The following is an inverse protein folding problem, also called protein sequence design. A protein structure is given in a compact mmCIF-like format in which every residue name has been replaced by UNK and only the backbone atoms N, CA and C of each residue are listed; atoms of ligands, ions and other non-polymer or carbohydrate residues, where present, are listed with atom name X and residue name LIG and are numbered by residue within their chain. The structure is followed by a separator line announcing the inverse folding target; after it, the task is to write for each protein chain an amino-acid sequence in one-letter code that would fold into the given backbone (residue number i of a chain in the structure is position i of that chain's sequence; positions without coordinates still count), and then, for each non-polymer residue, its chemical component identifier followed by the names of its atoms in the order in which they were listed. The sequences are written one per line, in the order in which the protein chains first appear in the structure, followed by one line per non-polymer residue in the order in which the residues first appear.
data_IF_358775984867
#
_entry.id   IF_358775984867
#
_cell.length_a   1.000
_cell.length_b   1.000
_cell.length_c   1.000
_cell.angle_alpha   90.00
_cell.angle_beta   90.00
_cell.angle_gamma   90.00
#
_symmetry.space_group_name_H-M   'P 1'
#
loop_
_entity.id
_entity.type
_entity.pdbx_description
1 polymer ?
#
# COMPACT_ATOMS: atom_id res chain seq x y z
N UNK A 1 1.95 -13.07 -5.27
CA UNK A 1 2.07 -11.72 -6.53
C UNK A 1 1.06 -12.43 -8.01
N UNK A 2 0.26 -11.40 -8.22
CA UNK A 2 -1.16 -11.96 -9.07
C UNK A 2 -0.56 -11.93 -10.52
N UNK A 3 0.36 -12.95 -11.06
CA UNK A 3 0.80 -13.52 -12.11
C UNK A 3 -0.12 -14.44 -13.01
N UNK A 4 -1.73 -14.41 -12.53
CA UNK A 4 -2.61 -15.35 -12.88
C UNK A 4 -3.32 -14.53 -14.20
N UNK A 5 -3.71 -15.20 -15.29
CA UNK A 5 -4.64 -14.52 -16.47
C UNK A 5 -5.79 -14.22 -15.75
N UNK A 6 -6.30 -12.44 -15.87
CA UNK A 6 -7.45 -12.02 -15.60
C UNK A 6 -7.00 -11.22 -14.16
N UNK A 7 -5.66 -11.73 -13.53
CA UNK A 7 -5.44 -10.95 -12.39
C UNK A 7 -4.94 -9.65 -12.30
N UNK A 8 -5.32 -8.85 -11.22
CA UNK A 8 -4.67 -7.62 -10.72
C UNK A 8 -3.81 -6.88 -11.72
N UNK A 9 -2.40 -7.29 -11.95
CA UNK A 9 -1.63 -6.77 -13.33
C UNK A 9 -1.88 -6.55 -13.99
N UNK A 10 -2.83 -7.78 -15.30
CA UNK A 10 -3.14 -7.75 -16.09
C UNK A 10 -4.28 -6.61 -16.59
N UNK A 11 -4.79 -6.27 -15.58
CA UNK A 11 -5.83 -5.34 -15.12
C UNK A 11 -5.25 -3.27 -15.50
N UNK A 12 -4.12 -3.62 -14.59
CA UNK A 12 -3.64 -2.26 -14.36
C UNK A 12 -2.98 -1.88 -15.63
N UNK A 13 -2.20 -3.14 -16.22
CA UNK A 13 -1.77 -3.25 -17.67
C UNK A 13 -3.04 -2.40 -18.64
N UNK A 14 -3.65 -3.06 -18.48
CA UNK A 14 -4.67 -3.40 -20.05
C UNK A 14 -5.68 -1.55 -19.37
N UNK A 15 -5.60 -0.92 -18.48
CA UNK A 15 -6.30 0.60 -18.43
C UNK A 15 -5.33 1.23 -18.51
N UNK A 16 -3.91 1.14 -18.09
CA UNK A 16 -2.89 2.06 -19.05
C UNK A 16 -2.89 1.96 -20.37
N UNK A 17 -2.81 0.88 -20.48
CA UNK A 17 -2.86 1.32 -21.70
C UNK A 17 -3.70 1.51 -23.05
N UNK A 18 -4.81 1.31 -22.86
CA UNK A 18 -5.86 1.75 -22.92
C UNK A 18 -6.03 3.40 -23.05
N UNK A 19 -6.24 3.64 -21.48
CA UNK A 19 -5.93 5.24 -21.39
C UNK A 19 -4.86 5.89 -22.47
N UNK A 20 -3.62 5.20 -22.17
CA UNK A 20 -2.69 6.07 -23.24
C UNK A 20 -2.78 5.78 -24.72
N UNK A 21 -4.08 5.13 -25.26
CA UNK A 21 -3.69 5.27 -26.57
C UNK A 21 -5.04 5.85 -26.78
N UNK A 22 -6.32 6.28 -26.12
CA UNK A 22 -7.66 7.19 -26.14
C UNK A 22 -7.04 8.56 -26.21
N UNK A 23 -5.96 8.68 -25.11
CA UNK A 23 -5.19 10.04 -24.96
C UNK A 23 -4.07 10.86 -25.75
N UNK A 24 -3.73 9.77 -26.79
CA UNK A 24 -2.62 9.60 -27.75
C UNK A 24 -1.28 10.25 -26.88
N UNK A 25 -1.20 9.20 -25.89
CA UNK A 25 0.24 9.70 -24.54
C UNK A 25 1.29 8.69 -25.39
N UNK A 26 2.35 9.40 -25.83
CA UNK A 26 3.41 8.74 -26.72
C UNK A 26 3.99 7.82 -25.40
N UNK A 27 3.98 8.25 -24.61
CA UNK A 27 4.62 7.89 -23.48
C UNK A 27 4.41 8.04 -21.90
N UNK A 28 3.97 7.05 -21.14
CA UNK A 28 3.59 7.30 -19.82
C UNK A 28 4.95 7.13 -19.02
N UNK A 29 5.38 8.33 -17.87
CA UNK A 29 6.34 9.05 -17.41
C UNK A 29 5.80 9.15 -16.30
N UNK A 30 5.85 8.11 -15.34
CA UNK A 30 5.62 8.37 -13.62
C UNK A 30 6.60 9.29 -13.01
N UNK A 31 7.85 10.02 -13.42
CA UNK A 31 8.82 10.45 -12.66
C UNK A 31 8.18 12.39 -13.13
N UNK A 32 7.35 12.08 -14.24
CA UNK A 32 7.01 13.63 -14.39
C UNK A 32 6.02 14.41 -14.18
N UNK A 33 6.67 15.00 -12.96
CA UNK A 33 5.31 16.11 -12.23
C UNK A 33 4.56 16.62 -12.87
N UNK A 34 5.40 17.39 -14.71
CA UNK A 34 4.60 18.13 -15.07
C UNK A 34 3.19 17.65 -15.65
N UNK A 35 3.07 16.42 -15.51
CA UNK A 35 1.56 15.62 -16.02
C UNK A 35 0.85 15.13 -14.56
N UNK A 36 0.93 15.66 -13.64
CA UNK A 36 0.08 15.28 -12.70
C UNK A 36 -1.16 15.00 -12.71
N UNK A 37 -1.62 15.76 -12.80
CA UNK A 37 -3.24 15.44 -13.29
C UNK A 37 -3.47 14.39 -14.20
N UNK A 38 -2.92 14.48 -15.09
CA UNK A 38 -3.16 13.37 -15.72
C UNK A 38 -2.92 11.78 -15.68
N UNK A 39 -2.05 11.54 -14.54
CA UNK A 39 -1.45 10.71 -14.08
C UNK A 39 -2.55 10.40 -13.10
N UNK A 40 -3.41 11.15 -12.39
CA UNK A 40 -4.03 11.01 -11.40
C UNK A 40 -5.58 10.51 -12.06
N UNK A 41 -5.62 10.70 -13.18
CA UNK A 41 -7.03 10.67 -13.48
C UNK A 41 -6.69 9.42 -14.25
N UNK A 42 -5.69 8.75 -15.03
CA UNK A 42 -5.11 7.47 -15.64
C UNK A 42 -5.62 5.96 -14.21
N UNK A 43 -4.63 6.87 -13.15
CA UNK A 43 -4.65 5.98 -11.73
C UNK A 43 -5.91 6.24 -11.23
N UNK A 44 -6.95 6.58 -11.47
CA UNK A 44 -8.26 6.18 -11.22
C UNK A 44 -9.06 5.37 -12.00
N UNK A 45 -8.63 5.42 -13.31
CA UNK A 45 -9.40 4.15 -14.45
C UNK A 45 -8.85 3.04 -14.00
N UNK A 46 -7.60 2.99 -13.18
CA UNK A 46 -7.23 1.75 -13.22
C UNK A 46 -8.03 1.29 -11.40
N UNK A 47 -7.84 2.42 -10.71
CA UNK A 47 -8.64 2.06 -9.26
C UNK A 47 -10.05 1.59 -9.58
N UNK A 48 -10.88 2.14 -10.73
CA UNK A 48 -12.50 1.73 -10.71
C UNK A 48 -12.16 0.12 -11.46
N UNK A 49 -11.03 -0.16 -12.05
CA UNK A 49 -11.39 -1.59 -13.12
C UNK A 49 -10.70 -2.05 -12.02
N UNK A 50 -10.06 -2.26 -10.70
CA UNK A 50 -9.50 -3.29 -10.19
C UNK A 50 -10.75 -3.58 -9.12
N UNK A 51 -11.80 -2.37 -9.05
CA UNK A 51 -12.67 -2.52 -8.09
C UNK A 51 -13.42 -3.56 -9.11
N UNK A 52 -13.71 -3.25 -10.19
CA UNK A 52 -14.90 -3.88 -10.79
C UNK A 52 -14.52 -5.39 -11.24
N UNK A 53 -13.47 -5.83 -11.15
CA UNK A 53 -12.80 -6.64 -11.41
C UNK A 53 -12.33 -7.50 -10.39
N UNK A 54 -13.15 -7.20 -8.81
CA UNK A 54 -12.18 -7.73 -7.91
C UNK A 54 -10.77 -7.94 -7.58
N UNK A 55 -10.18 -7.21 -8.40
CA UNK A 55 -8.87 -7.40 -8.20
C UNK A 55 -8.45 -6.50 -6.88
N UNK A 56 -9.36 -5.17 -6.79
CA UNK A 56 -8.65 -4.49 -5.30
C UNK A 56 -10.06 -4.62 -4.40
N UNK A 57 -10.11 -4.29 -3.31
CA UNK A 57 -11.26 -3.56 -2.63
C UNK A 57 -10.41 -2.35 -1.78
N UNK A 58 -11.41 -1.29 -1.33
CA UNK A 58 -11.13 -0.26 -0.39
C UNK A 58 -10.44 -0.67 0.95
N UNK A 59 -10.04 0.35 0.99
CA UNK A 59 -9.56 -0.47 2.84
C UNK A 59 -10.67 -0.07 3.48
N UNK A 60 -11.00 -1.22 4.64
CA UNK A 60 -12.12 -1.02 5.89
C UNK A 60 -11.10 -1.01 6.51
N UNK A 61 -10.98 0.21 7.77
CA UNK A 61 -10.05 0.39 8.36
C UNK A 61 -10.52 1.02 9.93
N UNK A 62 -10.27 0.39 11.08
CA UNK A 62 -10.69 -0.12 12.66
C UNK A 62 -9.31 1.21 12.88
N UNK A 63 -9.86 1.70 14.33
CA UNK A 63 -8.72 2.93 14.52
C UNK A 63 -8.95 2.51 16.09
N UNK A 64 -7.84 1.81 16.42
CA UNK A 64 -8.09 1.79 17.62
C UNK A 64 -8.03 2.59 18.65
N UNK A 65 -8.76 2.32 19.69
CA UNK A 65 -10.24 2.83 21.22
C UNK A 65 -8.51 3.53 22.25
N UNK A 66 -7.12 2.60 22.01
CA UNK A 66 -6.32 3.46 22.82
C UNK A 66 -5.40 4.43 22.04
N UNK A 67 -5.69 5.39 20.85
CA UNK A 67 -5.05 6.18 20.39
C UNK A 67 -6.19 7.43 20.61
N UNK A 68 -5.11 8.61 21.19
CA UNK A 68 -5.71 9.54 21.56
C UNK A 68 -6.64 10.40 20.96
N UNK A 69 -7.58 10.71 21.55
CA UNK A 69 -8.78 11.54 20.43
C UNK A 69 -8.49 12.35 19.20
N UNK A 70 -7.54 13.13 19.89
CA UNK A 70 -7.64 14.73 18.82
C UNK A 70 -6.47 13.64 17.37
N UNK A 71 -5.74 12.83 17.82
CA UNK A 71 -5.18 11.98 16.67
C UNK A 71 -6.10 10.87 16.20
N UNK A 72 -7.25 10.53 16.71
CA UNK A 72 -8.26 9.73 16.31
C UNK A 72 -9.15 10.16 15.61
N UNK A 73 -9.49 11.85 15.81
CA UNK A 73 -9.98 12.57 14.42
C UNK A 73 -9.71 12.73 13.41
N UNK A 74 -8.44 13.15 13.40
CA UNK A 74 -7.49 13.41 12.32
C UNK A 74 -7.22 12.07 11.24
N UNK A 75 -7.15 11.18 11.88
CA UNK A 75 -7.22 9.53 11.05
C UNK A 75 -8.40 9.00 10.55
N UNK A 76 -9.81 9.40 10.80
CA UNK A 76 -10.97 9.39 10.82
C UNK A 76 -10.53 9.98 9.60
N UNK A 77 -10.62 11.51 9.37
CA UNK A 77 -10.65 12.58 8.26
C UNK A 77 -9.72 12.17 7.23
N UNK A 78 -8.62 11.62 7.52
CA UNK A 78 -7.56 10.65 6.29
C UNK A 78 -8.03 9.88 6.08
N UNK A 79 -8.81 8.97 6.97
CA UNK A 79 -9.15 7.65 5.95
C UNK A 79 -10.17 7.71 4.55
N UNK A 80 -10.97 9.03 5.58
CA UNK A 80 -12.80 9.11 4.58
C UNK A 80 -11.83 9.88 3.22
N UNK A 81 -10.96 10.71 3.58
CA UNK A 81 -10.25 11.89 2.17
C UNK A 81 -9.45 10.78 1.43
N UNK A 82 -9.02 9.36 1.55
CA UNK A 82 -8.68 8.94 0.78
C UNK A 82 -9.27 7.57 0.02
N UNK A 83 -11.20 8.40 0.43
CA UNK A 83 -11.94 7.27 -0.32
C UNK A 83 -11.89 5.69 0.00
N UNK A 84 -11.23 5.16 1.71
CA UNK A 84 -11.10 4.36 3.10
C UNK A 84 -12.89 4.46 3.66
N UNK A 85 -12.88 3.27 4.23
CA UNK A 85 -13.98 3.26 4.41
C UNK A 85 -13.52 3.25 6.45
N UNK A 86 -14.09 3.63 7.38
CA UNK A 86 -13.95 3.48 8.92
C UNK A 86 -14.70 2.60 9.25
N UNK A 87 -14.54 1.10 9.74
CA UNK A 87 -15.14 0.83 10.62
C UNK A 87 -15.01 0.33 12.13
N UNK A 88 -16.39 -0.08 12.45
CA UNK A 88 -16.21 0.00 14.30
C UNK A 88 -16.44 -1.82 14.97
N UNK A 89 -15.92 -2.57 14.16
CA UNK A 89 -15.51 -3.70 14.35
C UNK A 89 -14.09 -4.08 13.94
N UNK A 90 -13.48 -4.85 14.73
CA UNK A 90 -12.18 -6.16 13.83
C UNK A 90 -12.34 -6.71 13.01
N UNK A 91 -13.71 -7.61 12.97
CA UNK A 91 -13.93 -8.05 11.97
C UNK A 91 -14.44 -7.82 10.74
N UNK A 92 -14.92 -6.77 10.50
CA UNK A 92 -15.32 -5.87 9.36
C UNK A 92 -13.55 -5.46 8.89
N UNK A 93 -12.62 -5.24 9.49
CA UNK A 93 -11.38 -4.64 9.22
C UNK A 93 -10.36 -5.16 8.76
N UNK A 94 -9.87 -4.59 7.17
CA UNK A 94 -8.84 -5.13 6.53
C UNK A 94 -7.80 -4.63 7.11
N UNK A 95 -7.85 -3.51 7.60
CA UNK A 95 -6.70 -3.01 8.12
C UNK A 95 -6.58 -2.11 9.65
N UNK A 96 -5.96 -2.06 11.16
CA UNK A 96 -5.65 -2.07 12.33
C UNK A 96 -4.54 -1.33 12.45
N UNK A 97 -5.38 0.45 12.84
CA UNK A 97 -4.22 1.33 13.33
C UNK A 97 -4.08 0.93 14.38
N UNK A 98 -2.96 0.60 15.57
CA UNK A 98 -2.33 1.56 16.65
C UNK A 98 -1.65 2.10 16.93
N UNK A 99 -1.65 2.95 18.39
CA UNK A 99 -0.34 3.59 19.00
C UNK A 99 0.65 2.76 18.15
N UNK A 100 1.83 3.66 18.79
CA UNK A 100 3.11 3.01 18.13
C UNK A 100 3.51 2.08 20.13
N UNK A 101 4.17 1.38 19.76
CA UNK A 101 4.96 0.90 20.92
C UNK A 101 4.95 1.36 21.48
N UNK A 102 5.13 1.00 22.97
CA UNK A 102 5.62 1.78 24.58
C UNK A 102 7.49 2.05 24.63
N UNK A 103 8.34 1.17 23.90
CA UNK A 103 9.71 1.10 23.44
C UNK A 103 9.64 2.18 21.78
N UNK A 104 8.74 2.45 21.16
CA UNK A 104 9.05 3.45 20.46
C UNK A 104 9.39 4.77 20.49
N UNK A 105 10.63 5.09 19.93
CA UNK A 105 11.97 6.39 20.03
C UNK A 105 10.92 7.84 20.08
N UNK A 106 9.95 7.66 19.27
CA UNK A 106 8.99 8.93 19.49
C UNK A 106 8.97 9.44 18.21
N UNK A 107 10.73 9.38 17.62
CA UNK A 107 11.06 10.21 16.25
C UNK A 107 11.53 8.70 15.26
N UNK A 108 11.13 9.36 13.78
CA UNK A 108 11.58 8.27 12.78
C UNK A 108 13.51 8.06 12.53
N UNK A 109 14.38 8.95 13.41
CA UNK A 109 15.73 8.68 13.08
C UNK A 109 15.88 7.64 13.28
N UNK A 110 15.51 6.58 14.80
CA UNK A 110 15.93 5.54 15.38
C UNK A 110 14.89 4.06 14.46
N UNK A 111 13.84 4.76 13.75
CA UNK A 111 13.31 3.48 12.72
C UNK A 111 14.12 2.49 12.14
N UNK A 112 15.42 2.82 12.07
CA UNK A 112 16.25 2.16 11.54
C UNK A 112 17.15 1.47 12.40
N UNK A 113 16.73 1.54 13.66
CA UNK A 113 18.03 0.76 15.07
C UNK A 113 16.75 -0.33 14.94
N UNK A 114 15.48 -0.63 14.90
CA UNK A 114 14.48 -1.35 14.58
C UNK A 114 13.68 -1.87 13.86
N UNK A 115 14.48 -1.72 12.85
CA UNK A 115 13.89 -1.98 11.49
C UNK A 115 13.38 -3.92 11.74
N UNK A 116 11.83 -3.89 11.48
CA UNK A 116 10.90 -5.19 11.75
C UNK A 116 10.81 -5.59 10.36
N UNK A 117 10.79 -6.73 9.86
CA UNK A 117 10.28 -6.91 8.71
C UNK A 117 9.23 -8.45 8.69
N UNK A 118 8.67 -8.63 7.98
CA UNK A 118 7.88 -9.65 7.70
C UNK A 118 8.43 -10.51 6.24
N UNK A 119 8.40 -11.70 6.12
CA UNK A 119 8.20 -11.94 4.59
C UNK A 119 6.71 -12.19 3.92
N UNK A 120 6.76 -12.00 2.57
CA UNK A 120 5.47 -11.81 1.83
C UNK A 120 5.46 -12.99 1.01
N UNK A 121 6.63 -13.51 0.26
CA UNK A 121 6.81 -14.46 -0.44
C UNK A 121 8.55 -15.13 -0.40
N UNK A 122 8.59 -16.38 -1.09
CA UNK A 122 9.95 -16.91 -1.62
C UNK A 122 9.69 -17.39 -2.74
N UNK A 123 10.59 -17.56 -3.54
CA UNK A 123 10.93 -17.79 -5.37
C UNK A 123 12.14 -19.14 -5.52
N UNK A 124 12.42 -19.88 -4.66
CA UNK A 124 14.02 -20.90 -4.90
C UNK A 124 14.16 -19.69 -4.00
N UNK A 125 16.18 -19.84 -4.61
CA UNK A 125 17.09 -19.01 -3.24
C UNK A 125 16.02 -16.73 -2.66
N UNK A 126 14.68 -16.72 -3.23
CA UNK A 126 14.98 -15.43 -3.16
C UNK A 126 13.66 -15.03 -1.98
N UNK A 127 13.59 -14.08 -1.35
CA UNK A 127 12.85 -13.61 -0.85
C UNK A 127 12.62 -12.30 -0.64
N UNK A 128 10.96 -12.12 -0.52
CA UNK A 128 10.27 -10.72 -0.39
C UNK A 128 10.08 -10.29 0.91
N UNK A 129 10.62 -9.60 1.19
CA UNK A 129 10.65 -8.67 2.88
C UNK A 129 9.86 -7.45 2.42
N UNK A 130 8.90 -7.27 3.68
CA UNK A 130 7.96 -6.00 3.77
C UNK A 130 8.91 -5.62 5.14
N UNK A 131 9.50 -4.48 4.77
CA UNK A 131 9.88 -3.48 5.87
C UNK A 131 8.90 -3.28 6.71
N UNK A 132 8.90 -3.25 8.17
CA UNK A 132 7.60 -2.68 8.91
C UNK A 132 8.27 -1.28 9.77
N UNK A 133 7.30 -0.43 10.51
CA UNK A 133 7.88 0.63 11.03
C UNK A 133 8.60 1.56 10.40
N UNK A 134 8.91 1.89 8.96
CA UNK A 134 9.21 2.55 8.61
C UNK A 134 8.21 3.76 7.63
N UNK A 135 8.01 4.86 7.74
CA UNK A 135 6.95 6.04 7.25
C UNK A 135 7.05 5.90 5.71
N UNK A 136 7.50 4.84 5.19
CA UNK A 136 7.76 4.73 3.70
C UNK A 136 7.44 2.71 3.44
N UNK A 137 6.94 2.42 4.41
CA UNK A 137 7.19 0.81 4.44
C UNK A 137 7.29 0.28 2.95
N UNK A 138 8.56 0.12 2.81
CA UNK A 138 9.23 -0.59 1.47
C UNK A 138 9.07 -1.98 1.03
N UNK A 139 9.30 -2.76 0.01
CA UNK A 139 9.58 -4.20 -0.15
C UNK A 139 10.56 -4.62 -0.84
N UNK A 140 11.53 -5.42 -0.28
CA UNK A 140 12.86 -5.61 -1.01
C UNK A 140 13.04 -7.16 -1.30
N UNK A 141 13.62 -7.35 -2.81
CA UNK A 141 13.47 -8.50 -2.98
C UNK A 141 15.22 -8.59 -2.47
N UNK A 142 15.48 -10.26 -1.88
CA UNK A 142 16.62 -10.04 -1.48
C UNK A 142 17.09 -11.51 -1.89
N UNK A 143 18.59 -11.89 -2.28
CA UNK A 143 19.15 -13.35 -2.48
C UNK A 143 20.07 -13.48 -1.83
N UNK A 144 19.86 -14.24 -0.75
CA UNK A 144 21.51 -14.79 -0.35
C UNK A 144 21.06 -15.64 0.87
N UNK A 145 22.16 -16.29 1.32
CA UNK A 145 22.26 -16.99 2.79
C UNK A 145 21.13 -16.46 3.47
N UNK A 146 20.07 -16.65 3.85
CA UNK A 146 19.35 -16.32 5.44
C UNK A 146 20.09 -17.12 6.44
N UNK A 147 21.01 -16.55 7.73
CA UNK A 147 20.75 -17.30 8.87
C UNK A 147 19.84 -16.57 9.59
N UNK A 148 18.46 -17.51 9.58
CA UNK A 148 17.72 -16.83 10.87
C UNK A 148 18.50 -17.22 11.98
N UNK A 149 18.91 -15.99 12.99
CA UNK A 149 18.95 -16.08 14.39
C UNK A 149 17.24 -15.44 15.03
N UNK A 150 16.69 -16.46 15.37
CA UNK A 150 15.26 -15.75 16.13
C UNK A 150 16.00 -15.60 17.29
#
# INVERSE_FOLDING_TARGET
MDFKPGGGLCHIFLACLKFRHEHNWKKIDLSSSSRLEKHLEMLNCVERDLIASKCWERPAVFISPSIEKSLASRLIECTERMGSTVVSSLMEATHVIHPPPSSWPGNNSLDAQHHRFRVIFQEGRGVLLHWLFSPGTYTTWFTGEFFLCC
#
